data_IF_599762686848
#
_entry.id   IF_599762686848
#
_cell.length_a   1.000
_cell.length_b   1.000
_cell.length_c   1.000
_cell.angle_alpha   90.00
_cell.angle_beta   90.00
_cell.angle_gamma   90.00
#
_symmetry.space_group_name_H-M   'P 1'
#
loop_
_entity.id
_entity.type
_entity.pdbx_description
1 polymer ?
#
# COMPACT_ATOMS: atom_id res chain seq x y z
N UNK A 1 16.50 -8.69 -29.76
CA UNK A 1 16.60 -10.38 -29.06
C UNK A 1 15.37 -10.45 -28.86
N UNK A 2 14.91 -12.23 -28.59
CA UNK A 2 13.02 -12.04 -28.03
C UNK A 2 13.34 -11.81 -26.81
N UNK A 3 11.85 -11.67 -26.27
CA UNK A 3 11.83 -11.48 -24.75
C UNK A 3 12.22 -12.57 -23.85
N UNK A 4 11.46 -13.96 -24.24
CA UNK A 4 12.12 -15.12 -23.46
C UNK A 4 13.58 -14.94 -23.01
N UNK A 5 14.11 -14.70 -24.10
CA UNK A 5 15.60 -14.74 -24.42
C UNK A 5 16.36 -13.72 -23.24
N UNK A 6 15.94 -12.49 -23.27
CA UNK A 6 15.77 -11.59 -22.54
C UNK A 6 15.94 -11.59 -20.80
N UNK A 7 14.81 -12.06 -20.95
CA UNK A 7 14.43 -12.78 -19.34
C UNK A 7 15.59 -13.53 -18.85
N UNK A 8 15.99 -14.75 -19.99
CA UNK A 8 16.37 -15.68 -19.27
C UNK A 8 18.40 -15.27 -19.10
N UNK A 9 18.33 -14.41 -20.06
CA UNK A 9 19.75 -13.92 -19.47
C UNK A 9 19.95 -12.75 -18.56
N UNK A 10 18.92 -12.23 -18.20
CA UNK A 10 19.18 -11.64 -16.81
C UNK A 10 17.94 -11.76 -15.88
N UNK A 11 18.01 -12.65 -15.63
CA UNK A 11 16.97 -13.52 -14.27
C UNK A 11 17.28 -13.20 -13.39
N UNK A 12 18.82 -13.14 -13.11
CA UNK A 12 19.26 -12.77 -11.87
C UNK A 12 18.87 -11.24 -11.26
N UNK A 13 19.27 -10.44 -11.95
CA UNK A 13 19.04 -8.90 -11.92
C UNK A 13 17.53 -8.71 -12.22
N UNK A 14 16.90 -9.28 -12.64
CA UNK A 14 15.37 -9.08 -12.26
C UNK A 14 14.77 -9.87 -11.43
N UNK A 15 15.31 -10.80 -10.78
CA UNK A 15 15.10 -11.29 -9.42
C UNK A 15 15.08 -10.58 -8.27
N UNK A 16 16.47 -9.88 -8.67
CA UNK A 16 17.34 -8.95 -7.33
C UNK A 16 16.10 -7.68 -7.57
N UNK A 17 15.80 -7.13 -8.43
CA UNK A 17 14.91 -5.89 -8.65
C UNK A 17 13.83 -5.93 -8.10
N UNK A 18 12.96 -7.12 -8.32
CA UNK A 18 11.59 -8.02 -7.97
C UNK A 18 11.57 -8.10 -6.42
N UNK A 19 12.71 -8.45 -6.00
CA UNK A 19 12.74 -8.80 -4.76
C UNK A 19 13.18 -7.28 -3.64
N UNK A 20 14.03 -6.76 -4.05
CA UNK A 20 13.87 -4.60 -4.05
C UNK A 20 12.31 -4.20 -3.72
N UNK A 21 11.84 -4.61 -5.13
CA UNK A 21 10.40 -4.32 -5.42
C UNK A 21 9.17 -4.29 -3.98
N UNK A 22 9.12 -5.85 -4.18
CA UNK A 22 8.58 -6.46 -3.21
C UNK A 22 8.49 -5.82 -1.50
N UNK A 23 9.90 -6.27 -1.41
CA UNK A 23 10.30 -5.37 0.14
C UNK A 23 10.36 -4.04 0.27
N UNK A 24 10.16 -2.82 -0.60
CA UNK A 24 10.03 -1.61 -0.41
C UNK A 24 8.86 -1.41 -0.53
N UNK A 25 7.95 -1.63 -1.18
CA UNK A 25 6.55 -1.52 -1.01
C UNK A 25 5.96 -2.67 0.13
N UNK A 26 6.38 -3.50 0.92
CA UNK A 26 6.21 -4.02 1.73
C UNK A 26 6.50 -3.64 3.35
N UNK A 27 7.56 -2.74 3.29
CA UNK A 27 7.90 -2.04 4.27
C UNK A 27 7.07 -0.66 4.37
N UNK A 28 7.01 0.14 3.29
CA UNK A 28 6.17 0.88 3.74
C UNK A 28 4.63 0.39 3.76
N UNK A 29 3.89 -0.64 3.26
CA UNK A 29 2.46 -1.06 3.59
C UNK A 29 2.19 -1.02 5.30
N UNK A 30 3.32 -1.85 5.66
CA UNK A 30 3.55 -2.26 7.49
C UNK A 30 3.41 -0.30 8.21
N UNK A 31 4.25 0.35 7.82
CA UNK A 31 4.42 1.83 8.02
C UNK A 31 2.78 2.66 8.35
N UNK A 32 2.45 2.39 6.83
CA UNK A 32 1.68 3.04 5.89
C UNK A 32 0.26 2.37 6.88
N UNK A 33 -0.22 1.08 7.25
CA UNK A 33 -0.66 0.33 7.97
C UNK A 33 -1.05 0.62 9.60
N UNK A 34 0.20 0.99 10.06
CA UNK A 34 0.30 0.77 11.35
C UNK A 34 -0.32 3.24 11.59
N UNK A 35 0.15 3.09 10.68
CA UNK A 35 -0.27 4.85 10.58
C UNK A 35 -1.27 5.10 10.84
N UNK A 36 -2.20 4.34 9.40
CA UNK A 36 -3.30 4.62 9.17
C UNK A 36 -4.43 4.06 10.08
N UNK A 37 -4.23 2.98 10.53
CA UNK A 37 -5.43 2.90 11.42
C UNK A 37 -5.23 3.40 13.05
N UNK A 38 -4.25 3.54 13.09
CA UNK A 38 -4.02 4.45 14.12
C UNK A 38 -4.76 5.94 13.91
N UNK A 39 -4.68 6.61 13.19
CA UNK A 39 -5.65 7.72 12.58
C UNK A 39 -6.89 7.43 12.61
N UNK A 40 -7.37 6.23 11.86
CA UNK A 40 -8.36 5.50 12.07
C UNK A 40 -9.01 5.63 13.04
N UNK A 41 -8.37 5.16 14.34
CA UNK A 41 -9.01 4.78 15.62
C UNK A 41 -9.13 5.92 16.13
N UNK A 42 -8.33 7.30 16.12
CA UNK A 42 -8.04 8.29 16.75
C UNK A 42 -9.53 8.95 16.25
N UNK A 43 -9.68 8.85 14.92
CA UNK A 43 -10.50 9.77 14.19
C UNK A 43 -12.12 9.51 14.26
N UNK A 44 -12.09 8.08 13.91
CA UNK A 44 -13.62 7.31 13.95
C UNK A 44 -14.86 8.06 14.83
N UNK A 45 -14.62 8.36 15.89
CA UNK A 45 -15.58 8.50 17.07
C UNK A 45 -16.33 9.88 16.84
N UNK A 46 -15.22 11.07 15.72
CA UNK A 46 -15.57 12.28 15.86
C UNK A 46 -15.85 12.44 14.57
N UNK A 47 -17.41 13.30 13.77
CA UNK A 47 -17.23 13.12 12.61
C UNK A 47 -16.44 14.34 11.90
N UNK A 48 -15.97 15.38 12.59
CA UNK A 48 -15.18 16.53 12.11
C UNK A 48 -13.59 15.81 12.28
N UNK A 49 -13.10 14.62 13.06
CA UNK A 49 -11.67 14.12 13.15
C UNK A 49 -11.65 13.50 12.09
N UNK A 50 -12.80 12.33 11.98
CA UNK A 50 -12.49 11.66 10.61
C UNK A 50 -12.89 12.05 9.16
N UNK A 51 -13.61 13.45 9.13
CA UNK A 51 -13.62 14.05 8.04
C UNK A 51 -11.97 15.09 7.57
N UNK A 52 -11.50 15.22 8.99
CA UNK A 52 -10.52 16.06 8.46
C UNK A 52 -8.87 14.67 8.25
N UNK A 53 -9.53 13.96 8.89
CA UNK A 53 -8.57 13.05 8.58
C UNK A 53 -8.17 12.32 7.11
N UNK A 54 -9.51 12.09 6.43
CA UNK A 54 -9.77 11.65 5.05
C UNK A 54 -9.55 12.92 4.02
N UNK A 55 -10.11 14.01 4.59
CA UNK A 55 -9.38 15.12 3.57
C UNK A 55 -8.09 15.91 3.12
N UNK A 56 -7.45 15.24 4.61
CA UNK A 56 -5.68 15.42 4.66
C UNK A 56 -5.40 14.63 4.02
N UNK A 57 -5.41 13.41 3.86
CA UNK A 57 -5.15 11.89 3.27
C UNK A 57 -5.22 12.15 1.94
N UNK A 58 -6.56 12.48 1.32
CA UNK A 58 -6.79 12.59 -0.06
C UNK A 58 -6.27 13.55 -0.91
N UNK A 59 -6.48 14.90 0.21
CA UNK A 59 -5.11 15.87 -0.86
C UNK A 59 -3.81 15.44 -1.31
N UNK A 60 -3.41 14.47 -0.21
CA UNK A 60 -1.84 14.19 -0.85
C UNK A 60 -1.98 13.54 -2.17
N UNK A 61 -2.99 12.80 -2.07
CA UNK A 61 -3.50 11.33 -3.55
C UNK A 61 -3.00 12.92 -4.85
N UNK A 62 -4.09 13.83 -4.44
CA UNK A 62 -3.91 15.07 -5.48
C UNK A 62 -2.78 15.06 -6.58
N UNK A 63 -1.19 15.12 -5.17
CA UNK A 63 -0.08 16.00 -5.84
C UNK A 63 -0.14 14.77 -6.71
N UNK A 64 0.83 15.03 -8.17
CA UNK A 64 1.26 13.53 -8.92
C UNK A 64 2.86 13.03 -8.28
N UNK A 65 2.28 11.81 -8.15
CA UNK A 65 3.70 10.90 -7.09
C UNK A 65 4.91 11.44 -7.70
N UNK A 66 5.32 11.84 -9.30
CA UNK A 66 6.56 12.18 -9.61
C UNK A 66 6.88 13.45 -9.14
N UNK A 67 5.58 14.54 -9.12
CA UNK A 67 6.35 15.70 -8.47
C UNK A 67 5.95 15.44 -7.17
N UNK A 68 5.47 15.05 -5.95
CA UNK A 68 5.67 14.54 -5.12
C UNK A 68 6.57 14.61 -4.49
N UNK A 69 7.65 13.16 -5.53
CA UNK A 69 8.99 12.38 -5.23
C UNK A 69 9.78 13.24 -5.61
N UNK A 70 9.85 14.14 -6.44
CA UNK A 70 11.11 15.45 -7.03
C UNK A 70 10.77 16.93 -6.15
N UNK A 71 9.67 16.60 -5.53
CA UNK A 71 9.69 17.71 -4.11
C UNK A 71 10.89 17.17 -3.07
N UNK A 72 10.70 16.24 -2.56
CA UNK A 72 11.22 15.59 -1.64
C UNK A 72 12.64 15.43 -1.92
N UNK A 73 13.09 15.03 -3.27
CA UNK A 73 14.39 15.02 -3.68
C UNK A 73 15.87 15.87 -3.11
N UNK A 74 15.16 17.62 -3.11
CA UNK A 74 15.97 18.82 -2.87
C UNK A 74 16.17 18.15 -0.81
N UNK A 75 15.28 18.04 -0.41
CA UNK A 75 14.90 18.04 1.16
C UNK A 75 16.00 16.40 1.73
N UNK A 76 15.81 15.67 1.29
CA UNK A 76 15.97 14.17 1.79
C UNK A 76 16.92 13.78 0.99
N UNK A 77 17.45 14.03 -0.07
CA UNK A 77 17.95 13.10 -1.22
C UNK A 77 17.75 12.23 -2.16
N UNK A 78 18.52 11.96 -2.95
CA UNK A 78 17.83 10.79 -4.37
C UNK A 78 17.91 9.14 -3.58
N UNK A 79 17.46 8.40 -4.13
CA UNK A 79 17.24 6.95 -3.29
C UNK A 79 16.01 6.72 -2.84
N UNK A 80 16.35 6.08 -1.83
CA UNK A 80 15.39 4.99 -0.72
C UNK A 80 14.50 5.85 0.18
N UNK A 81 15.14 7.29 0.53
CA UNK A 81 14.05 8.47 1.58
C UNK A 81 13.28 8.55 0.93
N UNK A 82 12.77 9.74 -0.36
CA UNK A 82 11.35 10.09 -1.22
C UNK A 82 10.97 8.55 -1.30
N UNK A 83 11.29 8.06 -1.71
CA UNK A 83 10.22 6.70 -2.43
C UNK A 83 10.02 6.06 -1.03
N UNK A 84 10.45 6.20 -0.03
CA UNK A 84 9.27 5.78 1.74
C UNK A 84 8.39 6.14 1.72
N UNK A 85 9.17 7.54 1.82
CA UNK A 85 8.25 8.61 2.71
C UNK A 85 7.01 9.09 1.45
N UNK A 86 7.04 8.99 0.04
CA UNK A 86 6.02 8.86 -0.74
C UNK A 86 4.95 7.59 -0.70
N UNK A 87 5.52 6.67 -0.87
CA UNK A 87 4.62 5.47 -0.41
C UNK A 87 3.94 5.24 0.65
N UNK A 88 4.48 5.65 2.03
CA UNK A 88 3.73 5.52 3.12
C UNK A 88 2.96 6.95 2.70
N UNK A 89 2.95 8.47 2.57
CA UNK A 89 2.17 9.37 2.36
C UNK A 89 1.08 8.67 1.42
N UNK A 90 1.07 8.15 0.21
CA UNK A 90 0.14 7.83 -0.91
C UNK A 90 -0.72 6.46 -0.22
N UNK A 91 0.09 5.49 0.44
CA UNK A 91 -0.95 4.24 1.15
C UNK A 91 -2.22 5.02 1.95
N UNK A 92 -1.55 6.16 2.65
CA UNK A 92 -2.59 6.56 4.30
C UNK A 92 -3.67 6.51 3.56
N UNK A 93 -4.55 6.87 2.44
CA UNK A 93 -5.36 7.81 2.40
C UNK A 93 -7.18 6.45 2.33
N UNK A 94 -6.64 4.81 1.53
CA UNK A 94 -7.30 3.75 1.62
C UNK A 94 -7.59 3.18 3.06
N UNK A 95 -6.17 3.31 3.78
CA UNK A 95 -6.31 2.50 5.04
C UNK A 95 -7.12 3.58 6.15
N UNK A 96 -6.60 4.69 5.91
CA UNK A 96 -7.90 5.01 7.09
C UNK A 96 -9.11 5.77 6.39
N UNK A 97 -9.57 5.74 5.60
CA UNK A 97 -10.97 5.94 5.66
C UNK A 97 -11.42 4.37 5.60
N UNK A 98 -10.74 3.49 5.16
CA UNK A 98 -11.45 2.04 5.25
C UNK A 98 -11.50 1.73 7.35
N UNK A 99 -10.42 2.17 7.93
CA UNK A 99 -10.08 2.45 9.34
C UNK A 99 -11.47 3.14 10.09
N UNK A 100 -11.91 4.31 9.36
CA UNK A 100 -13.16 5.11 10.09
C UNK A 100 -14.41 4.04 9.48
N UNK A 101 -14.73 4.01 8.14
CA UNK A 101 -15.76 3.38 7.91
C UNK A 101 -15.66 2.15 8.51
N UNK A 102 -14.98 0.88 8.37
CA UNK A 102 -14.89 0.09 9.73
C UNK A 102 -15.38 0.00 10.78
N UNK A 103 -14.41 0.97 11.64
CA UNK A 103 -15.06 1.24 12.81
C UNK A 103 -16.20 1.79 13.14
N UNK A 104 -16.66 2.56 12.48
CA UNK A 104 -18.41 3.39 12.46
C UNK A 104 -19.58 2.33 12.09
N UNK A 105 -18.81 1.12 11.34
CA UNK A 105 -19.86 0.30 11.00
C UNK A 105 -20.12 -0.99 11.54
N UNK A 106 -19.60 -1.22 12.95
CA UNK A 106 -19.80 -1.86 13.88
C UNK A 106 -20.97 -1.91 14.80
N UNK A 107 -21.79 -2.63 14.73
CA UNK A 107 -23.21 -2.95 15.30
C UNK A 107 -23.29 -2.00 16.57
N UNK A 108 -23.96 -1.06 16.65
CA UNK A 108 -24.03 -0.57 18.25
C UNK A 108 -24.55 -1.14 19.42
N UNK A 109 -24.85 -2.64 18.68
CA UNK A 109 -25.63 -3.15 19.46
C UNK A 109 -24.96 -4.18 20.20
N UNK A 110 -23.69 -4.74 20.02
CA UNK A 110 -23.05 -5.23 20.23
C UNK A 110 -21.90 -4.35 21.18
N UNK A 111 -21.66 -3.33 21.14
CA UNK A 111 -20.74 -2.07 21.21
C UNK A 111 -21.95 -1.79 22.77
N UNK A 112 -23.30 -1.88 22.59
CA UNK A 112 -23.90 -1.18 24.32
C UNK A 112 -23.68 -3.04 25.14
N UNK A 113 -23.96 -3.97 24.64
CA UNK A 113 -23.68 -5.15 24.98
C UNK A 113 -22.13 -5.06 25.73
N UNK A 114 -21.09 -4.87 25.23
CA UNK A 114 -19.81 -4.61 25.44
C UNK A 114 -19.42 -3.60 26.85
N UNK A 115 -20.43 -2.56 26.99
CA UNK A 115 -20.53 -1.59 27.49
C UNK A 115 -21.17 -2.00 29.07
N UNK A 116 -22.14 -2.97 28.76
CA UNK A 116 -22.99 -3.48 29.64
C UNK A 116 -22.52 -4.68 31.09
N UNK A 117 -21.34 -5.10 30.27
CA UNK A 117 -20.97 -6.01 30.75
C UNK A 117 -19.89 -5.55 31.66
N UNK A 118 -19.43 -4.63 31.44
CA UNK A 118 -18.15 -3.60 32.03
C UNK A 118 -17.15 -3.38 31.51
N UNK A 119 -16.80 -3.55 30.25
CA UNK A 119 -15.75 -3.43 29.35
C UNK A 119 -15.61 -1.73 29.27
N UNK A 120 -14.13 -1.52 29.64
CA UNK A 120 -13.68 -0.35 29.79
C UNK A 120 -13.32 -0.13 28.18
N UNK A 121 -12.99 1.68 27.67
CA UNK A 121 -13.01 1.85 26.23
C UNK A 121 -11.64 0.99 25.54
N UNK A 122 -10.96 0.51 25.72
CA UNK A 122 -9.50 0.35 25.67
C UNK A 122 -9.98 -1.01 25.26
N UNK A 123 -10.61 -2.10 26.44
CA UNK A 123 -10.83 -3.40 25.94
C UNK A 123 -12.07 -3.88 24.89
N UNK A 124 -12.73 -2.60 24.62
CA UNK A 124 -13.92 -2.70 23.60
C UNK A 124 -13.19 -2.58 22.28
N UNK A 125 -12.45 -1.32 22.10
CA UNK A 125 -11.72 -1.06 20.70
C UNK A 125 -10.99 -2.34 20.70
N UNK A 126 -10.38 -3.07 21.54
CA UNK A 126 -9.14 -4.20 20.55
C UNK A 126 -10.18 -5.27 20.83
N UNK A 127 -10.95 -5.69 21.46
CA UNK A 127 -11.72 -6.80 21.55
C UNK A 127 -12.94 -7.21 20.59
N UNK A 128 -13.77 -5.89 20.44
CA UNK A 128 -15.09 -6.25 20.09
C UNK A 128 -14.34 -5.12 19.02
N UNK A 129 -14.47 -4.05 18.65
CA UNK A 129 -14.19 -2.67 17.33
C UNK A 129 -13.67 -3.26 16.35
N UNK A 130 -12.17 -3.30 17.08
CA UNK A 130 -11.23 -3.26 15.55
C UNK A 130 -11.35 -5.05 15.40
N UNK A 131 -11.25 -6.26 15.69
CA UNK A 131 -11.61 -7.22 15.04
C UNK A 131 -13.03 -6.92 14.23
N UNK A 132 -14.16 -6.33 14.51
CA UNK A 132 -15.42 -6.57 13.78
C UNK A 132 -14.81 -5.29 12.03
N UNK A 133 -14.12 -4.88 12.52
CA UNK A 133 -13.39 -3.47 11.66
C UNK A 133 -12.32 -4.10 10.86
N UNK A 134 -11.92 -5.45 11.12
CA UNK A 134 -10.63 -6.10 10.39
C UNK A 134 -10.86 -6.41 8.77
N UNK A 135 -12.34 -6.95 8.29
CA UNK A 135 -12.17 -6.89 6.99
C UNK A 135 -12.48 -5.74 6.66
N UNK A 136 -13.16 -4.66 6.60
CA UNK A 136 -12.67 -3.44 5.60
C UNK A 136 -11.47 -2.46 5.68
N UNK A 137 -10.72 -3.20 6.78
CA UNK A 137 -9.10 -2.37 7.24
C UNK A 137 -8.29 -3.07 6.13
N UNK A 138 -8.65 -4.20 6.16
CA UNK A 138 -8.04 -5.34 5.04
C UNK A 138 -8.03 -5.32 3.84
N UNK A 139 -9.34 -4.52 3.28
CA UNK A 139 -9.78 -3.63 2.11
C UNK A 139 -8.63 -2.80 1.78
N UNK A 140 -8.57 -1.70 2.62
CA UNK A 140 -7.93 -0.23 2.94
C UNK A 140 -6.60 -0.86 2.53
N UNK A 141 -5.95 -2.24 3.12
CA UNK A 141 -4.40 -2.15 3.10
C UNK A 141 -4.57 -2.94 1.50
N UNK A 142 -5.20 -3.69 1.42
CA UNK A 142 -5.18 -4.60 -0.18
C UNK A 142 -5.21 -3.27 -1.44
N UNK A 143 -6.13 -2.40 -1.12
CA UNK A 143 -6.25 -1.34 -2.00
C UNK A 143 -4.84 -0.66 -2.11
N UNK A 144 -4.37 -0.10 -0.94
CA UNK A 144 -3.11 1.01 -0.70
C UNK A 144 -1.89 -0.07 -1.37
N UNK A 145 -1.47 -1.18 -1.32
CA UNK A 145 -0.91 -1.81 -2.02
C UNK A 145 -0.80 -2.37 -3.37
N UNK A 146 -1.78 -2.64 -3.77
CA UNK A 146 -1.97 -2.36 -6.03
C UNK A 146 -1.47 -0.91 -5.66
N UNK A 147 -2.09 -0.05 -5.27
CA UNK A 147 -1.77 1.53 -5.97
C UNK A 147 -0.28 1.90 -5.53
N UNK A 148 0.21 1.18 -4.47
CA UNK A 148 1.95 1.33 -3.99
C UNK A 148 2.72 0.44 -5.14
N UNK A 149 2.59 -0.50 -5.37
CA UNK A 149 3.09 -1.26 -6.77
C UNK A 149 3.27 -0.25 -7.88
N UNK A 150 2.44 0.18 -8.09
CA UNK A 150 2.54 1.46 -9.79
C UNK A 150 3.65 2.46 -9.43
N UNK A 151 3.25 3.18 -8.03
CA UNK A 151 3.97 3.76 -7.54
C UNK A 151 5.43 3.52 -7.14
N UNK A 152 5.53 2.30 -6.56
CA UNK A 152 6.75 2.49 -6.78
C UNK A 152 7.93 2.12 -7.97
N UNK A 153 6.91 2.14 -8.82
CA UNK A 153 7.78 1.62 -10.14
C UNK A 153 8.71 3.21 -10.28
N UNK A 154 7.45 4.61 -10.28
CA UNK A 154 7.87 5.82 -10.62
C UNK A 154 8.89 6.37 -9.68
N UNK A 155 9.11 5.49 -8.71
CA UNK A 155 10.39 6.00 -7.46
C UNK A 155 11.68 5.44 -8.24
N UNK A 156 11.97 4.96 -9.19
CA UNK A 156 13.06 4.65 -9.94
C UNK A 156 13.60 5.88 -10.83
N UNK A 157 12.85 6.80 -10.76
CA UNK A 157 13.23 8.17 -11.68
C UNK A 157 14.36 8.93 -10.35
N UNK A 158 13.84 8.90 -9.49
CA UNK A 158 14.81 9.29 -7.88
C UNK A 158 15.59 8.74 -7.70
N UNK A 159 16.09 7.08 -8.18
CA UNK A 159 17.08 6.48 -7.94
C UNK A 159 16.29 5.68 -6.91
N UNK A 160 15.28 5.04 -6.91
CA UNK A 160 14.06 4.37 -5.70
C UNK A 160 14.54 2.94 -6.46
N UNK A 161 14.72 1.81 -5.02
CA UNK A 161 14.92 0.48 -5.55
C UNK A 161 13.49 -0.07 -6.48
N UNK A 162 13.99 -1.68 -7.41
CA UNK A 162 13.21 -2.47 -7.94
C UNK A 162 13.15 -2.01 -8.94
N UNK A 163 11.72 -2.94 -9.72
CA UNK A 163 11.56 -3.21 -11.09
C UNK A 163 11.53 -1.90 -12.32
N UNK A 164 11.06 -0.43 -11.59
CA UNK A 164 10.73 0.80 -11.90
C UNK A 164 12.34 0.82 -13.21
N UNK A 165 13.07 0.53 -12.05
CA UNK A 165 14.77 0.96 -13.23
C UNK A 165 14.55 -0.15 -14.56
N UNK A 166 14.28 -0.85 -14.84
CA UNK A 166 13.86 -1.88 -16.23
C UNK A 166 12.56 -1.15 -17.02
N UNK A 167 11.76 -0.37 -16.43
CA UNK A 167 11.08 0.32 -17.27
C UNK A 167 11.80 1.58 -17.65
N UNK A 168 12.40 2.60 -16.52
CA UNK A 168 13.32 4.11 -17.20
C UNK A 168 14.34 3.44 -17.89
N UNK A 169 15.23 2.39 -17.60
CA UNK A 169 16.05 2.11 -18.61
C UNK A 169 15.36 1.50 -20.01
N UNK A 170 14.62 1.29 -20.38
CA UNK A 170 13.63 0.86 -21.24
C UNK A 170 13.45 2.51 -22.18
N UNK A 171 12.55 2.71 -21.39
CA UNK A 171 12.39 4.03 -21.78
C UNK A 171 13.89 4.75 -22.26
N UNK A 172 14.31 4.94 -21.43
CA UNK A 172 15.74 5.98 -21.48
C UNK A 172 16.88 5.25 -22.91
N UNK A 173 16.52 3.90 -23.76
CA UNK A 173 17.27 3.50 -24.40
C UNK A 173 16.10 3.28 -25.56
N UNK A 174 15.18 3.68 -25.74
CA UNK A 174 14.11 4.12 -27.12
C UNK A 174 15.17 4.03 -28.55
N UNK A 175 14.78 3.32 -29.36
CA UNK A 175 15.44 2.46 -30.46
C UNK A 175 16.26 1.54 -30.43
N UNK A 176 17.06 1.28 -29.30
CA UNK A 176 17.46 -0.24 -29.26
C UNK A 176 16.83 -1.62 -28.97
N UNK A 177 17.54 -3.02 -29.62
CA UNK A 177 16.39 -3.60 -29.92
C UNK A 177 16.19 -4.26 -28.75
N UNK A 178 15.95 -3.79 -27.41
CA UNK A 178 16.24 -4.20 -26.09
C UNK A 178 15.09 -3.16 -25.05
N UNK A 179 14.91 -1.94 -26.03
CA UNK A 179 13.73 -1.15 -25.15
C UNK A 179 12.71 -1.41 -24.73
N UNK A 180 12.07 -2.40 -25.37
CA UNK A 180 10.51 -2.64 -25.62
C UNK A 180 10.79 -4.03 -24.17
N UNK A 181 12.08 -4.74 -24.53
CA UNK A 181 12.17 -5.83 -23.39
C UNK A 181 12.41 -5.57 -22.30
N UNK A 182 13.07 -4.08 -21.68
CA UNK A 182 12.98 -3.86 -20.33
C UNK A 182 11.38 -3.63 -19.69
N UNK A 183 10.95 -2.67 -20.79
CA UNK A 183 9.59 -2.17 -20.42
C UNK A 183 8.78 -3.09 -20.41
N UNK A 184 8.63 -4.07 -20.67
CA UNK A 184 7.80 -5.50 -20.87
C UNK A 184 7.89 -6.34 -19.32
N UNK A 185 9.60 -6.53 -19.21
CA UNK A 185 10.20 -7.26 -18.34
C UNK A 185 9.81 -6.42 -16.33
N UNK A 186 9.97 -5.27 -16.68
CA UNK A 186 9.39 -4.46 -15.41
C UNK A 186 7.80 -4.80 -15.41
N UNK A 187 7.27 -4.11 -16.96
CA UNK A 187 5.76 -3.79 -16.29
C UNK A 187 5.25 -5.50 -15.76
N UNK A 188 5.82 -6.05 -16.31
CA UNK A 188 5.00 -8.14 -16.15
C UNK A 188 5.47 -8.08 -14.88
N UNK A 189 6.86 -8.10 -14.44
CA UNK A 189 7.22 -8.31 -13.04
C UNK A 189 6.84 -7.83 -11.91
N UNK A 190 5.88 -6.36 -12.06
CA UNK A 190 5.42 -5.72 -11.06
C UNK A 190 3.58 -6.11 -11.43
N UNK A 191 2.91 -6.79 -12.60
CA UNK A 191 1.82 -7.17 -12.43
C UNK A 191 1.85 -8.64 -11.39
N UNK A 192 3.12 -9.33 -12.12
CA UNK A 192 3.15 -10.52 -11.22
C UNK A 192 3.16 -10.15 -9.31
N UNK A 193 3.96 -9.19 -9.33
CA UNK A 193 4.33 -8.82 -7.61
C UNK A 193 2.79 -8.43 -7.05
N UNK A 194 2.17 -7.93 -7.71
CA UNK A 194 0.98 -7.00 -7.61
C UNK A 194 -0.23 -8.24 -7.46
N UNK A 195 -0.18 -8.99 -8.13
CA UNK A 195 -0.94 -10.48 -8.10
C UNK A 195 -0.64 -11.61 -7.01
N UNK A 196 0.58 -11.50 -6.72
CA UNK A 196 1.33 -12.70 -5.65
C UNK A 196 0.79 -11.47 -4.07
N UNK A 197 1.29 -10.47 -4.15
CA UNK A 197 0.52 -9.90 -3.03
C UNK A 197 -1.32 -9.53 -2.32
N UNK A 198 -1.82 -9.50 -3.87
CA UNK A 198 -3.30 -9.62 -3.74
C UNK A 198 -3.33 -11.13 -3.22
N UNK A 199 -3.09 -12.29 -3.89
CA UNK A 199 -3.00 -13.83 -3.08
C UNK A 199 -3.30 -13.60 -1.72
N UNK A 200 -2.10 -13.16 -1.42
CA UNK A 200 -1.42 -13.10 0.38
C UNK A 200 -2.51 -12.30 0.69
N UNK A 201 -3.05 -11.01 0.82
CA UNK A 201 -4.32 -10.62 1.09
C UNK A 201 -5.52 -11.24 1.09
N UNK A 202 -6.20 -12.15 0.37
CA UNK A 202 -7.17 -13.57 0.22
C UNK A 202 -6.99 -14.00 1.39
N UNK A 203 -5.26 -14.88 1.17
CA UNK A 203 -5.33 -15.78 2.68
C UNK A 203 -5.32 -15.33 3.59
N UNK A 204 -4.42 -14.02 4.21
CA UNK A 204 -4.52 -13.56 4.97
C UNK A 204 -6.24 -13.59 5.59
N UNK A 205 -7.17 -12.70 5.29
CA UNK A 205 -8.63 -12.57 4.67
C UNK A 205 -9.10 -14.39 5.28
N UNK A 206 -8.81 -15.24 4.77
CA UNK A 206 -9.46 -16.40 5.09
C UNK A 206 -9.11 -17.02 6.11
N UNK A 207 -8.12 -16.50 6.67
CA UNK A 207 -6.97 -17.08 8.30
C UNK A 207 -8.10 -16.17 9.40
N UNK A 208 -7.82 -14.47 9.01
CA UNK A 208 -8.21 -13.65 10.07
C UNK A 208 -9.45 -13.43 10.34
N UNK A 209 -10.54 -13.49 9.19
CA UNK A 209 -11.53 -13.04 8.90
C UNK A 209 -12.87 -14.41 9.46
N UNK A 210 -12.96 -14.12 10.57
CA UNK A 210 -14.03 -15.53 11.53
C UNK A 210 -15.40 -15.87 10.07
N UNK A 211 -15.70 -16.88 9.97
CA UNK A 211 -17.03 -17.26 9.01
C UNK A 211 -17.99 -17.02 9.60
N UNK A 212 -18.39 -16.10 10.21
CA UNK A 212 -19.38 -15.67 10.81
C UNK A 212 -19.58 -14.28 10.34
N UNK A 213 -18.71 -13.53 9.68
CA UNK A 213 -18.53 -11.90 9.23
C UNK A 213 -18.11 -12.18 7.90
N UNK A 214 -18.16 -13.44 7.02
CA UNK A 214 -17.60 -13.17 5.79
C UNK A 214 -18.75 -12.96 4.85
N UNK A 215 -18.46 -11.97 4.50
CA UNK A 215 -19.21 -11.79 3.33
C UNK A 215 -18.64 -12.05 2.12
#
# INVERSE_FOLDING_TARGET
VNFWTYVGNRHEQLLSDAYQHASAVFQCMVIATVIGVLIGVFSYRSEWAGNLATTATSTILTVPSLALIGLLVPIVGLGVAPTVISLVLYGLLPIVRNAIVGLRGVDATLVDAAKGIGMSRTARLLRVELPLAWPPILTGIRVSTQMLMGIAAIAAYASGPGLGNEIFRGIASLGSKNALNQVLAGTVGIVILALLFDFGYVLIGRLTIPRGIRV
#
